data_IF_083681158115
#
_entry.id   IF_083681158115
#
_cell.length_a   1.000
_cell.length_b   1.000
_cell.length_c   1.000
_cell.angle_alpha   90.00
_cell.angle_beta   90.00
_cell.angle_gamma   90.00
#
_symmetry.space_group_name_H-M   'P 1'
#
loop_
_entity.id
_entity.type
_entity.pdbx_description
1 polymer ?
#
# COMPACT_ATOMS: atom_id res chain seq x y z
N UNK A 1 44.35 -32.23 22.43
CA UNK A 1 45.65 -31.60 21.87
C UNK A 1 45.81 -33.00 21.25
N UNK A 2 46.05 -33.58 19.84
CA UNK A 2 46.22 -34.96 19.25
C UNK A 2 47.60 -35.48 20.00
N UNK A 3 47.84 -36.40 20.27
CA UNK A 3 48.59 -37.38 21.17
C UNK A 3 50.00 -37.20 20.59
N UNK A 4 50.04 -37.12 19.18
CA UNK A 4 50.95 -37.14 18.24
C UNK A 4 51.73 -35.59 18.41
N UNK A 5 51.19 -34.89 18.22
CA UNK A 5 51.77 -32.88 18.59
C UNK A 5 52.38 -33.05 19.81
N UNK A 6 51.66 -33.22 21.23
CA UNK A 6 52.42 -33.82 22.51
C UNK A 6 53.18 -34.60 22.56
N UNK A 7 53.97 -35.51 21.72
CA UNK A 7 54.70 -36.81 21.94
C UNK A 7 56.27 -35.83 21.36
N UNK A 8 55.69 -35.37 20.36
CA UNK A 8 56.25 -34.65 19.36
C UNK A 8 57.15 -33.38 20.73
N UNK A 9 56.52 -32.81 20.74
CA UNK A 9 56.99 -31.44 21.81
C UNK A 9 58.11 -31.78 22.89
N UNK A 10 57.27 -32.81 23.44
CA UNK A 10 58.14 -33.55 24.49
C UNK A 10 59.50 -34.31 24.22
N UNK A 11 59.38 -34.99 23.61
CA UNK A 11 60.95 -34.83 22.60
C UNK A 11 61.68 -33.75 22.45
N UNK A 12 61.59 -32.50 22.00
CA UNK A 12 62.26 -31.95 21.61
C UNK A 12 62.29 -30.92 22.37
N UNK A 13 61.67 -30.84 23.42
CA UNK A 13 61.91 -30.35 24.90
C UNK A 13 62.71 -31.21 25.62
N UNK A 14 62.71 -32.11 25.78
CA UNK A 14 63.61 -33.29 26.68
C UNK A 14 65.22 -33.09 25.72
N UNK A 15 65.21 -32.80 24.49
CA UNK A 15 66.32 -32.76 24.13
C UNK A 15 67.05 -31.57 23.67
N UNK A 16 67.09 -30.55 24.90
CA UNK A 16 67.39 -29.37 25.30
C UNK A 16 67.70 -28.38 24.09
N UNK A 17 67.19 -28.64 22.79
CA UNK A 17 67.10 -27.58 22.13
C UNK A 17 65.77 -26.75 22.07
N UNK A 18 65.72 -25.48 22.91
CA UNK A 18 65.12 -24.44 23.11
C UNK A 18 64.54 -23.60 21.60
N UNK A 19 65.17 -23.49 20.58
CA UNK A 19 64.81 -23.06 19.79
C UNK A 19 64.06 -23.85 18.73
N UNK A 20 64.08 -24.58 18.08
CA UNK A 20 63.46 -25.98 17.84
C UNK A 20 62.04 -26.33 18.64
N UNK A 21 62.07 -25.83 19.87
CA UNK A 21 60.95 -26.37 20.85
C UNK A 21 59.89 -24.90 20.32
N UNK A 22 61.02 -23.62 20.19
CA UNK A 22 59.73 -22.57 19.92
C UNK A 22 59.30 -22.33 18.89
N UNK A 23 59.67 -22.84 17.98
CA UNK A 23 59.43 -22.79 16.31
C UNK A 23 58.13 -23.70 16.02
N UNK A 24 58.23 -24.70 16.69
CA UNK A 24 57.22 -26.22 16.73
C UNK A 24 56.04 -25.59 17.47
N UNK A 25 56.13 -24.91 19.07
CA UNK A 25 54.84 -24.48 19.49
C UNK A 25 54.35 -23.17 18.67
N UNK A 26 54.89 -22.58 18.37
CA UNK A 26 54.88 -21.19 17.33
C UNK A 26 53.46 -21.85 16.12
N UNK A 27 53.96 -22.89 15.40
CA UNK A 27 53.97 -23.43 14.60
C UNK A 27 52.23 -24.25 14.40
N UNK A 28 52.15 -24.46 16.20
CA UNK A 28 51.02 -25.27 16.79
C UNK A 28 49.87 -24.06 16.83
N UNK A 29 50.51 -22.74 17.53
CA UNK A 29 49.32 -21.67 17.45
C UNK A 29 48.91 -20.82 16.35
N UNK A 30 49.63 -20.94 15.48
CA UNK A 30 49.35 -20.66 14.08
C UNK A 30 48.50 -21.65 13.51
N UNK A 31 48.39 -23.01 13.63
CA UNK A 31 47.41 -23.97 13.73
C UNK A 31 46.33 -24.21 13.89
N UNK A 32 46.04 -23.77 15.30
CA UNK A 32 44.77 -23.39 16.20
C UNK A 32 44.20 -22.47 15.58
N UNK A 33 45.21 -21.05 15.36
CA UNK A 33 44.17 -19.89 15.06
C UNK A 33 43.76 -20.00 13.67
N UNK A 34 44.71 -20.48 12.15
CA UNK A 34 43.95 -21.10 11.49
C UNK A 34 42.65 -22.10 11.12
N UNK A 35 42.08 -22.92 12.63
CA UNK A 35 41.38 -23.61 12.33
C UNK A 35 40.06 -23.10 13.31
N UNK A 36 40.28 -21.70 14.04
CA UNK A 36 39.01 -21.10 14.35
C UNK A 36 39.12 -19.77 13.43
N UNK A 37 39.90 -19.76 13.11
CA UNK A 37 39.51 -18.22 11.67
C UNK A 37 38.42 -18.91 10.40
N UNK A 38 38.36 -20.49 9.93
CA UNK A 38 37.99 -21.23 8.93
C UNK A 38 36.67 -21.61 9.56
N UNK A 39 36.53 -21.66 10.97
CA UNK A 39 35.39 -22.27 11.72
C UNK A 39 34.69 -21.36 11.71
N UNK A 40 34.76 -20.02 12.27
CA UNK A 40 34.11 -18.45 12.29
C UNK A 40 33.65 -18.32 10.52
N UNK A 41 34.44 -18.65 9.76
CA UNK A 41 33.99 -18.42 7.99
C UNK A 41 33.18 -19.37 7.55
N UNK A 42 32.87 -20.73 8.32
CA UNK A 42 31.98 -21.74 8.11
C UNK A 42 30.79 -20.81 8.47
N UNK A 43 30.93 -20.69 9.83
CA UNK A 43 29.60 -19.72 10.59
C UNK A 43 29.08 -18.62 9.55
N UNK A 44 30.14 -17.58 9.14
CA UNK A 44 29.72 -16.46 8.72
C UNK A 44 28.93 -16.77 7.65
N UNK A 45 29.25 -17.51 6.73
CA UNK A 45 28.93 -17.96 5.05
C UNK A 45 27.81 -18.74 5.17
N UNK A 46 27.41 -19.48 6.57
CA UNK A 46 26.06 -20.33 6.68
C UNK A 46 24.95 -19.46 7.03
N UNK A 47 25.75 -17.93 8.01
CA UNK A 47 24.69 -17.23 8.77
C UNK A 47 24.44 -16.08 7.34
N UNK A 48 25.26 -15.85 6.08
CA UNK A 48 24.85 -14.81 5.50
C UNK A 48 23.73 -15.73 4.26
N UNK A 49 23.79 -16.69 3.70
CA UNK A 49 23.01 -17.66 3.03
C UNK A 49 21.45 -18.01 3.51
N UNK A 50 21.85 -17.83 5.01
CA UNK A 50 20.47 -17.65 5.60
C UNK A 50 19.77 -16.26 5.63
N UNK A 51 20.65 -15.62 5.78
CA UNK A 51 20.38 -14.15 5.41
C UNK A 51 19.36 -13.36 3.94
N UNK A 52 20.31 -14.18 3.10
CA UNK A 52 20.09 -14.36 1.53
C UNK A 52 18.77 -14.94 1.39
N UNK A 53 18.65 -16.45 1.52
CA UNK A 53 17.90 -16.95 1.59
C UNK A 53 16.49 -16.20 2.23
N UNK A 54 16.39 -15.75 3.43
CA UNK A 54 14.81 -14.80 4.12
C UNK A 54 14.98 -13.06 2.96
N UNK A 55 15.61 -13.11 2.53
CA UNK A 55 16.43 -11.89 1.59
C UNK A 55 15.11 -11.92 0.35
N UNK A 56 15.15 -13.62 -0.02
CA UNK A 56 14.18 -13.79 -1.16
C UNK A 56 13.31 -13.86 -1.34
N UNK A 57 13.00 -14.65 0.25
CA UNK A 57 11.45 -15.25 0.69
C UNK A 57 10.65 -13.63 0.75
N UNK A 58 11.33 -12.12 1.49
CA UNK A 58 10.35 -10.80 1.07
C UNK A 58 10.52 -10.54 -0.18
N UNK A 59 11.14 -10.80 -1.04
CA UNK A 59 11.35 -10.24 -2.37
C UNK A 59 9.67 -11.53 -2.98
N UNK A 60 9.67 -12.30 -3.30
CA UNK A 60 8.20 -13.25 -3.32
C UNK A 60 7.06 -12.84 -2.87
N UNK A 61 7.02 -12.41 -1.33
CA UNK A 61 6.13 -12.05 -0.92
C UNK A 61 5.65 -10.35 -1.30
N UNK A 62 6.68 -9.39 -1.32
CA UNK A 62 6.47 -8.13 -2.08
C UNK A 62 5.86 -8.28 -3.64
N UNK A 63 6.55 -9.49 -4.21
CA UNK A 63 6.06 -8.78 -5.87
C UNK A 63 4.80 -9.91 -5.54
N UNK A 64 4.52 -10.53 -4.71
CA UNK A 64 2.93 -10.51 -4.67
C UNK A 64 1.54 -9.78 -4.01
N UNK A 65 2.50 -9.30 -2.92
CA UNK A 65 1.87 -7.90 -2.79
C UNK A 65 0.88 -7.02 -3.50
N UNK A 66 2.37 -6.65 -4.51
CA UNK A 66 2.53 -5.62 -5.36
C UNK A 66 1.56 -6.03 -6.90
N UNK A 67 1.21 -7.74 -6.84
CA UNK A 67 0.46 -7.93 -7.66
C UNK A 67 -1.21 -7.86 -7.93
N UNK A 68 -1.21 -7.71 -6.43
CA UNK A 68 -2.64 -7.88 -6.28
C UNK A 68 -2.93 -6.85 -5.49
N UNK A 69 -2.49 -5.74 -4.92
CA UNK A 69 -2.58 -4.36 -4.76
C UNK A 69 -2.52 -3.86 -6.32
N UNK A 70 -1.75 -4.03 -7.30
CA UNK A 70 -1.82 -3.67 -9.05
C UNK A 70 -3.44 -3.74 -9.31
N UNK A 71 -3.84 -5.27 -9.13
CA UNK A 71 -4.87 -5.72 -9.57
C UNK A 71 -5.94 -4.51 -9.02
N UNK A 72 -6.11 -4.62 -7.70
CA UNK A 72 -7.54 -4.39 -7.05
C UNK A 72 -6.94 -2.29 -7.52
N UNK A 73 -5.99 -1.97 -7.50
CA UNK A 73 -5.75 -0.13 -7.94
C UNK A 73 -6.91 -0.36 -9.19
N UNK A 74 -6.09 -1.21 -10.28
CA UNK A 74 -6.90 -0.93 -11.88
C UNK A 74 -8.41 -1.34 -11.39
N UNK A 75 -9.03 -2.15 -10.87
CA UNK A 75 -10.33 -2.42 -10.38
C UNK A 75 -10.89 -0.80 -10.07
N UNK A 76 -10.41 -0.38 -9.21
CA UNK A 76 -10.94 0.90 -8.62
C UNK A 76 -10.94 2.15 -9.72
N UNK A 77 -9.87 2.51 -10.50
CA UNK A 77 -10.08 3.17 -11.53
C UNK A 77 -11.01 3.28 -12.34
N UNK A 78 -11.19 1.96 -12.46
CA UNK A 78 -12.23 1.80 -13.60
C UNK A 78 -13.83 1.86 -12.56
N UNK A 79 -14.48 1.85 -11.77
CA UNK A 79 -14.94 2.35 -11.25
C UNK A 79 -15.22 3.84 -10.84
N UNK A 80 -14.24 4.54 -10.46
CA UNK A 80 -13.92 5.76 -10.17
C UNK A 80 -14.16 6.92 -11.77
N UNK A 81 -13.54 6.03 -12.95
CA UNK A 81 -14.01 6.74 -14.03
C UNK A 81 -15.12 6.45 -14.41
N UNK A 82 -16.12 5.49 -14.30
CA UNK A 82 -17.31 5.36 -14.30
C UNK A 82 -18.14 6.30 -13.83
N UNK A 83 -17.46 6.58 -12.39
CA UNK A 83 -18.65 7.47 -11.41
C UNK A 83 -18.13 9.03 -12.13
N UNK A 84 -17.01 9.19 -12.60
CA UNK A 84 -16.84 10.40 -12.97
C UNK A 84 -17.45 10.90 -14.35
N UNK A 85 -17.79 9.60 -15.02
CA UNK A 85 -18.45 9.83 -16.50
C UNK A 85 -19.68 10.19 -15.97
N UNK A 86 -20.50 9.68 -15.29
CA UNK A 86 -21.72 9.17 -14.70
C UNK A 86 -21.74 11.38 -14.35
N UNK A 87 -21.19 11.40 -13.82
CA UNK A 87 -21.17 13.09 -13.43
C UNK A 87 -21.43 14.06 -14.38
N UNK A 88 -20.48 13.82 -15.25
CA UNK A 88 -20.24 14.30 -16.11
C UNK A 88 -21.41 14.40 -17.41
N UNK A 89 -21.71 12.99 -17.99
CA UNK A 89 -23.01 13.03 -18.33
C UNK A 89 -24.03 13.65 -18.02
N UNK A 90 -24.05 13.97 -16.57
CA UNK A 90 -25.34 14.87 -15.63
C UNK A 90 -24.92 16.44 -16.23
N UNK A 91 -23.99 16.65 -16.31
CA UNK A 91 -23.14 18.36 -16.34
C UNK A 91 -23.82 18.91 -17.82
N UNK A 92 -23.25 17.55 -18.77
CA UNK A 92 -23.25 17.92 -20.51
C UNK A 92 -24.75 18.27 -20.15
N UNK A 93 -25.72 17.99 -19.56
CA UNK A 93 -27.54 17.41 -19.50
C UNK A 93 -27.53 19.13 -20.01
N UNK A 94 -26.94 19.83 -18.85
CA UNK A 94 -27.31 21.49 -18.39
C UNK A 94 -26.52 23.02 -20.19
N UNK A 95 -26.19 21.44 -21.91
CA UNK A 95 -25.76 22.33 -22.25
C UNK A 95 -27.06 22.58 -22.88
N UNK A 96 -27.97 21.86 -22.77
CA UNK A 96 -29.90 22.24 -22.83
C UNK A 96 -30.39 23.78 -22.44
N UNK A 97 -31.34 24.19 -23.39
CA UNK A 97 -31.64 25.65 -22.51
C UNK A 97 -33.55 25.15 -21.89
N UNK A 98 -33.51 25.73 -20.87
CA UNK A 98 -34.56 25.62 -20.32
C UNK A 98 -35.11 23.65 -19.87
N UNK A 99 -34.28 23.33 -19.45
CA UNK A 99 -34.41 21.97 -18.48
C UNK A 99 -35.67 22.79 -17.65
N UNK A 100 -36.27 21.20 -17.60
CA UNK A 100 -37.13 21.15 -16.72
C UNK A 100 -37.00 20.51 -15.37
N UNK A 101 -37.44 21.38 -14.14
CA UNK A 101 -36.80 20.88 -12.71
C UNK A 101 -36.77 19.12 -12.65
N UNK A 102 -38.44 18.54 -12.66
CA UNK A 102 -38.02 16.95 -13.16
C UNK A 102 -36.84 16.07 -13.62
N UNK A 103 -36.80 16.69 -15.23
CA UNK A 103 -35.48 16.42 -15.68
C UNK A 103 -34.25 16.44 -15.17
N UNK A 104 -34.13 17.41 -14.00
CA UNK A 104 -32.68 17.62 -13.75
C UNK A 104 -32.22 16.57 -12.33
N UNK A 105 -34.01 16.30 -11.62
CA UNK A 105 -33.78 15.52 -10.50
C UNK A 105 -33.97 14.36 -11.20
N UNK A 106 -34.59 13.72 -12.44
CA UNK A 106 -34.60 12.10 -13.01
C UNK A 106 -32.89 12.14 -13.10
N UNK A 107 -31.93 13.27 -13.72
CA UNK A 107 -30.77 13.06 -13.61
C UNK A 107 -29.62 12.90 -13.08
N UNK A 108 -29.99 14.11 -11.68
CA UNK A 108 -29.64 13.59 -10.08
C UNK A 108 -29.46 12.35 -10.27
N UNK A 109 -30.20 11.49 -9.98
CA UNK A 109 -30.78 10.10 -9.62
C UNK A 109 -29.79 8.86 -10.47
N UNK A 110 -29.48 9.63 -11.71
CA UNK A 110 -28.32 8.54 -12.14
C UNK A 110 -26.88 8.90 -12.49
N UNK A 111 -26.70 9.91 -11.21
CA UNK A 111 -25.45 9.73 -10.84
C UNK A 111 -25.10 8.96 -9.80
N UNK A 112 -23.74 8.18 -9.80
CA UNK A 112 -23.31 7.65 -9.08
C UNK A 112 -22.78 8.24 -7.74
N UNK A 113 -23.16 7.79 -6.12
CA UNK A 113 -23.06 8.06 -5.11
C UNK A 113 -22.37 7.95 -3.85
N UNK A 114 -22.27 6.29 -4.57
CA UNK A 114 -21.39 5.58 -3.49
C UNK A 114 -19.76 6.06 -3.78
N UNK A 115 -18.77 5.87 -2.75
CA UNK A 115 -17.60 5.85 -3.02
C UNK A 115 -16.69 3.82 -3.04
N UNK A 116 -15.91 3.68 -3.96
CA UNK A 116 -15.19 2.34 -3.82
C UNK A 116 -13.94 2.90 -2.39
N UNK A 117 -14.06 1.57 -1.25
CA UNK A 117 -13.20 1.84 -0.58
C UNK A 117 -12.17 0.57 -0.92
N UNK A 118 -10.73 1.32 -1.03
CA UNK A 118 -9.73 0.62 -1.13
C UNK A 118 -9.29 -0.03 0.43
N UNK A 119 -8.43 -1.22 0.17
CA UNK A 119 -7.33 -1.11 1.20
C UNK A 119 -6.26 -1.78 0.72
N UNK A 120 -5.41 -1.74 1.36
CA UNK A 120 -4.27 -1.78 0.22
C UNK A 120 -3.25 -2.86 1.54
N UNK A 121 -2.42 -4.26 0.70
CA UNK A 121 -1.86 -5.14 1.44
C UNK A 121 -0.49 -4.82 2.22
N UNK A 122 -0.18 -4.32 3.55
CA UNK A 122 0.67 -3.99 3.52
C UNK A 122 1.69 -4.71 4.62
N UNK A 123 0.85 -6.27 4.43
CA UNK A 123 1.44 -7.42 5.81
C UNK A 123 2.90 -7.60 5.40
N UNK A 124 3.77 -7.61 4.08
CA UNK A 124 5.37 -8.05 3.96
C UNK A 124 5.86 -6.82 4.72
N UNK A 125 4.95 -5.60 4.55
CA UNK A 125 5.93 -4.43 4.93
C UNK A 125 6.17 -3.99 6.53
N UNK A 126 4.88 -4.48 7.06
CA UNK A 126 4.62 -4.21 8.23
C UNK A 126 5.29 -5.38 9.24
N UNK A 127 5.65 -6.93 8.57
CA UNK A 127 6.32 -7.50 9.27
C UNK A 127 7.78 -6.82 8.56
N UNK A 128 8.49 -6.74 7.84
CA UNK A 128 10.04 -5.94 7.39
C UNK A 128 10.11 -5.33 8.42
N UNK A 129 9.19 -3.93 9.05
CA UNK A 129 9.35 -3.28 9.96
C UNK A 129 9.48 -3.29 11.07
N UNK A 130 8.36 -4.44 11.46
CA UNK A 130 8.34 -5.11 13.06
C UNK A 130 9.24 -6.11 13.39
N UNK A 131 9.89 -7.05 12.42
CA UNK A 131 11.22 -7.53 12.82
C UNK A 131 12.42 -6.98 12.58
N UNK A 132 12.48 -5.87 12.08
CA UNK A 132 13.70 -4.98 12.19
C UNK A 132 14.30 -5.18 10.53
N UNK A 133 13.98 -6.58 9.98
CA UNK A 133 14.58 -7.13 8.89
C UNK A 133 14.41 -6.42 7.73
N UNK A 134 14.04 -5.12 6.96
CA UNK A 134 13.99 -3.71 6.56
C UNK A 134 15.63 -3.57 6.32
N UNK A 135 16.50 -3.72 6.98
CA UNK A 135 18.08 -3.77 7.31
C UNK A 135 18.70 -4.63 6.42
N UNK A 136 17.67 -5.83 6.04
CA UNK A 136 18.68 -6.93 4.80
C UNK A 136 18.27 -6.62 3.33
N UNK A 137 16.96 -5.28 2.94
CA UNK A 137 16.80 -4.77 1.83
C UNK A 137 17.74 -3.99 1.20
N UNK A 138 18.04 -3.63 0.09
CA UNK A 138 18.74 -2.63 -0.39
C UNK A 138 18.15 -1.17 -0.07
N UNK A 139 18.97 0.14 -0.17
CA UNK A 139 18.82 1.47 0.32
C UNK A 139 17.77 1.32 -0.61
N UNK A 140 18.24 1.52 -1.58
CA UNK A 140 17.00 2.34 -3.14
C UNK A 140 16.09 1.69 -2.89
N UNK A 141 15.55 0.21 -2.62
CA UNK A 141 14.29 -0.71 -2.77
C UNK A 141 13.67 -0.59 -1.01
N UNK A 142 14.28 0.07 0.18
CA UNK A 142 13.79 0.52 1.39
C UNK A 142 12.90 1.79 0.92
N UNK A 143 13.51 2.74 0.44
CA UNK A 143 13.05 3.94 -0.16
C UNK A 143 12.13 3.73 -0.73
N UNK A 144 12.04 3.38 -1.76
CA UNK A 144 10.75 2.77 -2.82
C UNK A 144 9.87 2.33 -1.87
N UNK A 145 9.79 1.23 -1.26
CA UNK A 145 9.07 0.59 -0.07
C UNK A 145 8.49 2.26 0.50
N UNK A 146 9.07 2.68 1.51
CA UNK A 146 8.36 3.75 2.31
C UNK A 146 8.15 4.84 1.41
N UNK A 147 7.96 5.53 0.06
CA UNK A 147 7.76 6.13 -1.08
C UNK A 147 5.95 5.46 -1.37
N UNK A 148 6.44 4.33 -1.37
CA UNK A 148 4.63 3.41 -1.77
C UNK A 148 3.72 3.77 -0.64
N UNK A 149 4.63 3.62 0.97
CA UNK A 149 3.82 3.70 2.06
C UNK A 149 3.22 4.69 2.21
N UNK A 150 4.13 5.83 2.28
CA UNK A 150 3.57 7.13 2.18
C UNK A 150 2.14 7.59 1.16
N UNK A 151 1.90 7.30 -0.07
CA UNK A 151 1.16 7.37 -0.85
C UNK A 151 -0.26 6.41 -0.59
N UNK A 152 -0.06 5.20 -0.56
CA UNK A 152 -1.30 4.81 0.36
C UNK A 152 -1.53 5.15 1.71
N UNK A 153 -1.00 5.30 2.38
CA UNK A 153 -1.39 5.98 3.55
C UNK A 153 -2.42 7.42 3.06
N UNK A 154 -2.07 8.29 1.86
CA UNK A 154 -2.61 9.67 1.62
C UNK A 154 -3.49 9.07 1.20
N UNK A 155 -3.72 7.90 -0.15
CA UNK A 155 -5.12 7.59 -0.13
C UNK A 155 -5.72 7.44 0.76
N UNK A 156 -5.67 6.47 1.34
CA UNK A 156 -6.42 6.00 2.34
C UNK A 156 -6.68 7.05 3.31
N UNK A 157 -6.45 8.10 3.85
CA UNK A 157 -6.47 9.41 4.37
C UNK A 157 -7.54 10.50 3.75
N UNK A 158 -7.22 10.88 2.73
CA UNK A 158 -7.83 11.92 1.31
C UNK A 158 -9.76 11.19 1.90
N UNK A 159 -10.05 10.29 1.63
CA UNK A 159 -11.47 9.34 2.57
C UNK A 159 -11.78 10.24 3.94
N UNK A 160 -10.56 9.95 4.52
CA UNK A 160 -11.09 10.62 6.32
C UNK A 160 -10.97 12.05 6.54
N UNK A 161 -10.48 12.98 5.01
CA UNK A 161 -10.70 14.18 5.59
C UNK A 161 -11.95 14.84 4.63
N UNK A 162 -12.29 14.30 3.44
CA UNK A 162 -13.42 14.84 2.84
C UNK A 162 -14.34 13.96 2.82
N UNK A 163 -14.08 12.77 2.46
CA UNK A 163 -15.79 12.10 2.92
C UNK A 163 -17.02 12.36 3.76
N UNK A 164 -16.60 13.07 5.52
CA UNK A 164 -17.40 13.99 6.00
C UNK A 164 -17.78 14.39 5.16
N UNK A 165 -17.45 15.63 4.74
CA UNK A 165 -18.30 16.94 4.48
C UNK A 165 -18.89 15.95 2.86
N UNK A 166 -18.68 15.31 1.69
CA UNK A 166 -19.50 15.14 1.43
C UNK A 166 -20.57 13.81 2.08
N UNK A 167 -20.86 13.42 2.62
CA UNK A 167 -21.78 12.88 3.07
C UNK A 167 -22.62 13.45 4.41
N UNK A 168 -22.11 14.86 4.87
CA UNK A 168 -22.95 15.66 5.18
C UNK A 168 -23.66 16.38 4.67
N UNK A 169 -23.22 16.79 3.06
CA UNK A 169 -24.48 17.47 2.53
C UNK A 169 -25.28 16.67 1.86
N UNK A 170 -25.07 15.43 1.56
CA UNK A 170 -26.00 14.37 1.32
C UNK A 170 -26.81 14.02 1.90
N UNK A 171 -27.03 13.68 3.74
CA UNK A 171 -27.51 13.44 4.49
C UNK A 171 -28.04 14.50 4.82
N UNK A 172 -27.77 16.31 4.36
CA UNK A 172 -28.70 17.34 4.77
C UNK A 172 -29.70 16.96 3.37
N UNK A 173 -29.35 16.91 1.74
CA UNK A 173 -30.61 16.44 0.42
C UNK A 173 -31.18 15.81 1.12
N UNK A 174 -31.13 14.31 2.05
CA UNK A 174 -31.96 13.03 2.18
C UNK A 174 -32.92 13.83 3.24
N UNK A 175 -32.66 14.59 4.24
CA UNK A 175 -33.63 15.59 5.11
C UNK A 175 -34.49 16.36 4.81
N UNK A 176 -34.11 16.78 3.51
CA UNK A 176 -34.60 17.71 3.01
C UNK A 176 -36.18 16.82 1.94
N UNK A 177 -35.85 15.75 1.63
CA UNK A 177 -36.36 15.01 0.68
C UNK A 177 -35.96 14.26 -0.59
N UNK A 178 -34.50 14.56 -0.85
CA UNK A 178 -33.80 13.70 -1.87
C UNK A 178 -33.47 12.68 -1.16
N UNK A 179 -34.34 11.84 -1.69
CA UNK A 179 -34.56 10.37 -1.19
C UNK A 179 -35.58 9.01 -1.62
N UNK A 180 -35.71 8.27 -1.57
CA UNK A 180 -36.65 6.97 -2.21
C UNK A 180 -38.20 7.74 -1.87
N UNK A 181 -37.96 8.48 -0.50
CA UNK A 181 -40.08 9.41 -0.37
C UNK A 181 -40.31 9.53 -1.18
N UNK A 182 -39.71 10.11 -2.00
CA UNK A 182 -40.10 11.36 -2.67
C UNK A 182 -41.23 10.20 -3.91
N UNK A 183 -40.75 9.45 -4.63
CA UNK A 183 -41.22 8.58 -5.62
C UNK A 183 -42.53 7.66 -4.73
N UNK A 184 -42.27 7.36 -3.63
CA UNK A 184 -43.18 6.61 -2.54
C UNK A 184 -44.72 7.76 -2.40
N UNK A 185 -44.83 9.09 -2.63
CA UNK A 185 -45.35 10.13 -2.12
C UNK A 185 -46.49 10.58 -3.95
N UNK A 186 -45.60 9.83 -4.32
CA UNK A 186 -46.54 10.31 -5.57
C UNK A 186 -47.93 9.95 -5.67
N UNK A 187 -48.68 8.13 -4.76
CA UNK A 187 -49.70 8.48 -5.16
C UNK A 187 -50.41 8.31 -3.57
N UNK A 188 -49.54 9.52 -2.53
CA UNK A 188 -49.82 9.67 -1.49
C UNK A 188 -50.47 11.00 -1.38
N UNK A 189 -51.83 11.85 -2.18
CA UNK A 189 -51.42 13.41 -1.98
C UNK A 189 -51.94 14.05 -0.64
N UNK A 190 -52.19 13.22 0.47
CA UNK A 190 -52.68 13.79 1.41
C UNK A 190 -51.19 13.71 2.64
N UNK A 191 -50.23 12.45 2.18
CA UNK A 191 -48.83 13.03 2.53
C UNK A 191 -48.35 14.10 2.11
N UNK A 192 -47.91 13.89 0.84
CA UNK A 192 -47.63 15.36 0.01
C UNK A 192 -47.53 16.39 0.83
N UNK A 193 -48.89 17.24 1.12
CA UNK A 193 -49.47 18.11 1.60
C UNK A 193 -48.90 18.41 3.05
N UNK A 194 -48.53 17.67 3.92
CA UNK A 194 -47.94 17.42 4.84
C UNK A 194 -46.08 17.67 5.00
N UNK A 195 -45.83 16.62 3.91
CA UNK A 195 -44.13 16.54 3.73
C UNK A 195 -44.00 18.00 3.34
N UNK A 196 -44.27 18.49 1.94
CA UNK A 196 -44.17 19.38 0.89
C UNK A 196 -42.64 19.53 0.36
N UNK A 197 -42.19 18.27 0.11
CA UNK A 197 -40.93 18.05 -0.18
C UNK A 197 -40.71 19.23 -1.54
N UNK A 198 -41.82 20.01 -2.59
CA UNK A 198 -42.03 20.48 -3.49
C UNK A 198 -41.19 21.79 -3.41
N UNK A 199 -41.66 22.53 -1.87
CA UNK A 199 -40.89 23.61 -1.06
C UNK A 199 -39.43 23.82 -1.40
N UNK A 200 -39.11 22.12 -0.97
CA UNK A 200 -37.10 22.54 -0.71
C UNK A 200 -36.57 21.96 -2.08
N UNK A 201 -37.21 22.23 -3.26
CA UNK A 201 -36.49 21.60 -4.49
C UNK A 201 -35.16 22.20 -5.11
N UNK A 202 -35.33 23.45 -4.49
CA UNK A 202 -33.82 24.03 -4.89
C UNK A 202 -32.92 23.80 -3.79
N UNK A 203 -33.54 24.02 -2.58
CA UNK A 203 -32.27 23.77 -1.74
C UNK A 203 -32.18 22.29 -1.74
N UNK A 204 -32.28 21.32 -2.36
CA UNK A 204 -32.27 20.05 -2.75
C UNK A 204 -31.07 19.68 -3.93
N UNK A 205 -31.06 20.32 -4.93
CA UNK A 205 -30.40 21.03 -5.84
C UNK A 205 -29.26 21.46 -5.45
N UNK A 206 -28.85 22.57 -5.27
CA UNK A 206 -28.15 23.00 -4.19
C UNK A 206 -27.21 22.36 -3.51
N UNK A 207 -27.77 21.75 -2.70
CA UNK A 207 -26.70 20.78 -1.76
C UNK A 207 -26.32 19.50 -2.22
N UNK A 208 -26.91 18.82 -3.59
CA UNK A 208 -26.43 17.74 -3.77
C UNK A 208 -25.43 18.20 -5.20
N UNK A 209 -25.47 19.40 -5.72
CA UNK A 209 -24.34 19.76 -6.45
C UNK A 209 -23.46 20.31 -5.81
N UNK A 210 -23.47 21.10 -4.64
CA UNK A 210 -22.16 20.97 -3.44
C UNK A 210 -21.40 19.86 -3.71
N UNK A 211 -22.45 18.65 -2.89
CA UNK A 211 -21.82 17.06 -2.76
C UNK A 211 -21.13 16.50 -3.92
N UNK A 212 -21.69 16.52 -5.31
CA UNK A 212 -20.97 16.06 -6.56
C UNK A 212 -19.58 16.63 -7.11
N UNK A 213 -19.88 18.28 -6.53
CA UNK A 213 -18.43 18.84 -6.59
C UNK A 213 -17.12 18.33 -5.49
N UNK A 214 -17.80 18.29 -4.32
CA UNK A 214 -16.83 17.73 -3.95
C UNK A 214 -16.38 16.42 -4.13
N UNK A 215 -17.12 15.10 -3.95
CA UNK A 215 -17.21 13.72 -4.75
C UNK A 215 -16.25 13.82 -5.94
N UNK A 216 -16.49 14.38 -7.16
CA UNK A 216 -15.75 14.51 -8.22
C UNK A 216 -14.46 15.09 -8.27
N UNK A 217 -14.21 16.12 -7.25
CA UNK A 217 -12.89 16.82 -7.10
C UNK A 217 -12.08 15.74 -6.49
N UNK A 218 -12.97 14.85 -5.65
CA UNK A 218 -12.25 13.92 -4.87
C UNK A 218 -11.31 12.68 -5.26
N UNK A 219 -12.24 12.44 -6.61
CA UNK A 219 -12.53 11.23 -7.08
C UNK A 219 -11.11 11.32 -8.36
N UNK A 220 -10.98 12.88 -8.60
CA UNK A 220 -9.30 13.63 -10.12
C UNK A 220 -8.23 13.14 -9.76
N UNK A 221 -8.34 13.72 -8.17
CA UNK A 221 -7.16 13.86 -7.10
C UNK A 221 -6.90 12.32 -6.45
N UNK A 222 -7.89 10.95 -6.43
CA UNK A 222 -7.61 9.72 -6.57
C UNK A 222 -6.96 9.37 -7.34
N UNK A 223 -7.80 9.25 -8.47
CA UNK A 223 -7.17 9.21 -9.85
C UNK A 223 -5.66 8.94 -10.32
N UNK A 224 -5.11 10.49 -10.19
CA UNK A 224 -3.88 10.76 -9.54
C UNK A 224 -3.08 9.75 -9.40
N UNK A 225 -3.21 10.06 -7.92
CA UNK A 225 -2.73 9.35 -6.36
C UNK A 225 -2.55 7.13 -7.13
N UNK A 226 -3.71 7.20 -7.31
CA UNK A 226 -3.26 5.47 -8.14
C UNK A 226 -2.91 5.42 -9.18
N UNK A 227 -2.20 5.97 -10.39
CA UNK A 227 -1.63 6.29 -11.55
C UNK A 227 -0.47 6.28 -10.91
N UNK A 228 0.05 7.22 -10.09
CA UNK A 228 1.13 7.76 -9.22
C UNK A 228 1.77 6.30 -8.53
N UNK A 229 0.79 5.58 -7.64
CA UNK A 229 1.08 3.98 -7.55
C UNK A 229 1.28 3.20 -8.22
N UNK A 230 0.63 2.96 -9.36
CA UNK A 230 0.88 2.18 -10.05
C UNK A 230 2.61 2.42 -10.92
N UNK A 231 2.97 3.63 -11.08
CA UNK A 231 4.47 3.67 -11.38
C UNK A 231 5.34 3.43 -10.28
N UNK A 232 4.86 3.42 -8.90
CA UNK A 232 5.71 3.15 -8.40
C UNK A 232 6.09 1.85 -7.54
N UNK A 233 4.86 0.72 -7.79
CA UNK A 233 4.74 -0.24 -7.91
C UNK A 233 5.62 -1.17 -8.82
N UNK A 234 5.70 -0.49 -10.12
CA UNK A 234 5.98 -1.27 -11.55
C UNK A 234 7.72 -0.77 -11.54
N UNK A 235 8.33 0.54 -10.71
CA UNK A 235 9.95 0.38 -10.18
C UNK A 235 10.08 -0.21 -9.94
N UNK A 236 9.20 -0.54 -8.31
CA UNK A 236 9.76 -1.39 -7.36
C UNK A 236 10.14 -3.08 -7.82
N UNK A 237 8.54 -3.03 -8.66
CA UNK A 237 9.17 -4.50 -9.41
C UNK A 237 10.33 -4.65 -10.07
N UNK A 238 10.44 -3.76 -11.09
CA UNK A 238 12.03 -3.97 -11.36
C UNK A 238 13.26 -3.43 -10.39
N UNK A 239 13.36 -2.82 -9.17
CA UNK A 239 14.58 -2.97 -8.72
C UNK A 239 14.38 -4.55 -8.05
N UNK A 240 13.72 -5.33 -7.63
CA UNK A 240 13.39 -6.57 -6.82
C UNK A 240 14.05 -7.36 -8.26
N UNK A 241 13.54 -7.61 -9.24
CA UNK A 241 14.25 -8.26 -10.23
C UNK A 241 15.42 -8.16 -10.64
N UNK A 242 16.07 -7.25 -10.65
CA UNK A 242 17.39 -6.80 -10.72
C UNK A 242 18.35 -7.10 -9.66
N UNK A 243 17.60 -7.10 -8.30
CA UNK A 243 18.58 -7.74 -7.02
C UNK A 243 18.06 -9.42 -7.20
N UNK A 244 17.47 -10.06 -7.62
CA UNK A 244 17.11 -11.14 -7.69
C UNK A 244 17.88 -12.38 -8.93
N UNK A 245 18.87 -11.47 -9.80
CA UNK A 245 19.46 -11.99 -10.90
C UNK A 245 21.09 -11.78 -10.57
#
# INVERSE_FOLDING_TARGET
MISLFRKIRQKLFDSGDFKKYLFYAFGEIILVVIGILIAVQINNWNESKKLEEKKQQYYDQLLSDIATDTTNIHYFIKRIESSINSYETYVETFSESDIAVETTIENLSKVEYTYPIINFYTNTMTTLKETGDLKLIPTNIQNSLLDILRLQSTVENQRNQLDPAYLSLLSEARKLGFSSLSKRLSNQSKLAEVVKIEENVGEIILTIEAALVVKNWVEIDRLESFNNLLIKYRNLEKQIMLEKE
#
